data_IF_108047604102
#
_entry.id   IF_108047604102
#
_cell.length_a   1.000
_cell.length_b   1.000
_cell.length_c   1.000
_cell.angle_alpha   90.00
_cell.angle_beta   90.00
_cell.angle_gamma   90.00
#
_symmetry.space_group_name_H-M   'P 1'
#
loop_
_entity.id
_entity.type
_entity.pdbx_description
1 polymer ?
#
# COMPACT_ATOMS: atom_id res chain seq x y z
N UNK A 1 -19.26 64.76 10.87
CA UNK A 1 -20.43 63.76 10.33
C UNK A 1 -21.01 64.84 9.23
N UNK A 2 -21.68 63.87 8.00
CA UNK A 2 -22.50 64.65 7.29
C UNK A 2 -23.03 63.09 6.75
N UNK A 3 -24.51 63.79 6.77
CA UNK A 3 -25.72 63.45 6.52
C UNK A 3 -27.03 63.29 7.94
N UNK A 4 -27.85 63.32 7.49
CA UNK A 4 -29.07 63.16 8.06
C UNK A 4 -29.36 62.35 9.62
N UNK A 5 -29.34 62.98 10.77
CA UNK A 5 -28.86 62.69 12.15
C UNK A 5 -27.51 61.20 11.70
N UNK A 6 -26.63 61.48 11.35
CA UNK A 6 -25.15 61.40 11.35
C UNK A 6 -24.45 61.91 12.48
N UNK A 7 -23.73 60.51 13.27
CA UNK A 7 -23.34 61.40 14.81
C UNK A 7 -21.79 61.09 14.46
N UNK A 8 -20.83 61.54 15.09
CA UNK A 8 -19.18 61.67 14.84
C UNK A 8 -18.43 62.02 16.03
N UNK A 9 -18.63 61.09 17.45
CA UNK A 9 -18.01 61.38 18.56
C UNK A 9 -18.32 60.55 19.67
N UNK A 10 -17.43 60.41 20.67
CA UNK A 10 -17.95 59.82 21.77
C UNK A 10 -18.91 59.71 22.60
N UNK A 11 -20.11 58.83 22.95
CA UNK A 11 -20.98 59.47 23.70
C UNK A 11 -20.53 59.51 25.28
N UNK A 12 -20.12 59.68 25.65
CA UNK A 12 -19.46 60.09 27.10
C UNK A 12 -18.10 61.13 27.28
N UNK A 13 -18.31 61.82 26.00
CA UNK A 13 -17.90 63.31 25.69
C UNK A 13 -16.34 63.14 26.11
N UNK A 14 -15.49 62.68 26.32
CA UNK A 14 -14.00 61.83 26.56
C UNK A 14 -13.21 61.74 25.62
N UNK A 15 -12.94 62.63 24.88
CA UNK A 15 -12.02 63.04 23.37
C UNK A 15 -12.13 61.65 22.69
N UNK A 16 -12.82 61.57 21.68
CA UNK A 16 -12.31 60.60 20.39
C UNK A 16 -12.02 61.66 19.46
N UNK A 17 -10.80 62.15 19.23
CA UNK A 17 -10.39 62.93 17.82
C UNK A 17 -10.18 61.95 16.61
N UNK A 18 -11.30 62.52 15.50
CA UNK A 18 -10.71 61.47 14.47
C UNK A 18 -11.95 60.61 13.97
N UNK A 19 -12.75 60.61 14.49
CA UNK A 19 -13.89 60.18 13.85
C UNK A 19 -14.84 60.44 12.59
N UNK A 20 -15.13 59.72 11.80
CA UNK A 20 -15.39 60.23 10.30
C UNK A 20 -16.98 59.18 10.25
N UNK A 21 -18.24 60.15 10.19
CA UNK A 21 -19.36 59.84 9.45
C UNK A 21 -20.13 59.84 8.59
N UNK A 22 -20.36 59.52 7.51
CA UNK A 22 -21.16 60.16 6.44
C UNK A 22 -22.34 58.97 5.82
N UNK A 23 -23.34 59.48 5.45
CA UNK A 23 -24.14 58.77 5.35
C UNK A 23 -25.79 59.22 6.32
N UNK A 24 -26.97 58.67 6.27
CA UNK A 24 -28.00 58.57 6.43
C UNK A 24 -27.86 57.91 8.19
N UNK A 25 -27.63 58.36 9.44
CA UNK A 25 -28.04 57.59 10.37
C UNK A 25 -26.73 57.19 10.57
N UNK A 26 -25.42 57.40 10.02
CA UNK A 26 -24.16 56.77 10.04
C UNK A 26 -23.29 56.84 10.90
N UNK A 27 -23.14 56.53 12.24
CA UNK A 27 -22.22 56.13 13.66
C UNK A 27 -21.03 55.95 13.33
N UNK A 28 -20.04 56.56 13.66
CA UNK A 28 -18.84 56.80 14.07
C UNK A 28 -18.60 57.19 15.89
N UNK A 29 -18.85 56.43 16.52
CA UNK A 29 -18.90 56.80 18.22
C UNK A 29 -17.95 55.77 18.77
N UNK A 30 -16.75 55.71 18.28
CA UNK A 30 -16.13 54.76 19.79
C UNK A 30 -15.78 55.15 20.57
N UNK A 31 -15.84 54.53 22.09
CA UNK A 31 -15.60 55.03 23.65
C UNK A 31 -14.52 54.47 23.95
N UNK A 32 -13.03 55.30 24.70
CA UNK A 32 -12.31 54.84 25.39
C UNK A 32 -11.18 56.49 26.22
N UNK A 33 -10.52 56.08 27.01
CA UNK A 33 -10.16 57.32 27.80
C UNK A 33 -8.95 57.47 27.12
N UNK A 34 -8.08 57.01 26.09
CA UNK A 34 -6.60 57.78 25.88
C UNK A 34 -6.83 58.81 24.18
N UNK A 35 -7.86 58.79 23.98
CA UNK A 35 -7.91 59.97 22.78
C UNK A 35 -7.77 59.78 21.36
N UNK A 36 -7.25 58.75 20.79
CA UNK A 36 -7.06 57.32 20.18
C UNK A 36 -7.52 57.18 19.56
N UNK A 37 -8.95 57.20 19.22
CA UNK A 37 -9.76 56.37 18.57
C UNK A 37 -10.76 56.85 18.05
N UNK A 38 -10.01 56.45 16.35
CA UNK A 38 -10.70 56.85 15.11
C UNK A 38 -11.53 55.66 14.77
N UNK A 39 -12.81 55.96 14.15
CA UNK A 39 -13.53 55.03 13.87
C UNK A 39 -14.18 55.57 12.64
N UNK A 40 -14.28 55.02 11.48
CA UNK A 40 -14.71 55.51 10.37
C UNK A 40 -16.09 54.48 9.72
N UNK A 41 -17.27 55.46 10.08
CA UNK A 41 -18.42 54.83 9.59
C UNK A 41 -19.20 55.84 8.30
N UNK A 42 -19.33 55.12 7.28
CA UNK A 42 -19.53 55.07 5.97
C UNK A 42 -20.22 55.07 5.03
N UNK A 43 -21.43 55.02 5.18
CA UNK A 43 -23.20 54.78 4.40
C UNK A 43 -23.97 54.53 5.16
N UNK A 44 -25.59 54.39 4.73
CA UNK A 44 -26.41 54.84 5.06
C UNK A 44 -26.82 53.66 6.53
N UNK A 45 -26.99 53.78 7.67
CA UNK A 45 -27.50 53.36 8.95
C UNK A 45 -25.87 52.25 9.21
N UNK A 46 -24.96 52.93 8.43
CA UNK A 46 -23.13 52.22 9.04
C UNK A 46 -22.26 52.68 10.47
N UNK A 47 -21.98 51.74 11.72
CA UNK A 47 -22.16 51.93 12.51
C UNK A 47 -20.81 51.09 13.24
N UNK A 48 -19.52 52.01 13.31
CA UNK A 48 -18.40 52.29 13.99
C UNK A 48 -18.21 52.17 15.49
N UNK A 49 -18.51 51.08 16.10
CA UNK A 49 -18.53 51.56 17.83
C UNK A 49 -16.66 50.95 18.51
N UNK A 50 -16.34 49.87 17.91
CA UNK A 50 -15.23 49.60 18.15
C UNK A 50 -14.09 50.63 17.78
N UNK A 51 -13.17 50.84 18.71
CA UNK A 51 -11.40 51.80 19.02
C UNK A 51 -11.01 51.26 17.39
N UNK A 52 -10.86 52.27 16.70
CA UNK A 52 -10.19 51.80 15.32
C UNK A 52 -11.04 51.00 14.41
N UNK A 53 -12.54 51.10 14.72
CA UNK A 53 -13.32 50.55 13.61
C UNK A 53 -13.49 51.46 12.36
N UNK A 54 -13.79 50.44 11.52
CA UNK A 54 -14.33 50.87 9.96
C UNK A 54 -15.37 50.08 9.54
N UNK A 55 -16.25 50.45 9.30
CA UNK A 55 -17.46 50.46 8.42
C UNK A 55 -18.17 50.95 7.45
N UNK A 56 -17.94 50.30 6.52
CA UNK A 56 -17.73 51.35 4.78
C UNK A 56 -19.28 50.23 4.03
N UNK A 57 -20.69 50.85 3.98
CA UNK A 57 -21.78 50.18 3.39
C UNK A 57 -23.00 50.23 4.49
N UNK A 58 -23.86 50.42 3.55
CA UNK A 58 -25.25 50.54 3.90
C UNK A 58 -25.67 49.15 4.99
N UNK A 59 -25.84 49.72 6.14
CA UNK A 59 -25.98 48.66 7.48
C UNK A 59 -24.91 47.95 7.86
N UNK A 60 -23.58 48.42 7.14
CA UNK A 60 -22.48 47.71 8.02
C UNK A 60 -21.94 48.07 9.62
N UNK A 61 -21.43 46.79 9.93
CA UNK A 61 -21.08 46.87 11.66
C UNK A 61 -19.72 46.94 11.76
N UNK A 62 -19.08 47.65 12.68
CA UNK A 62 -17.45 47.50 12.98
C UNK A 62 -17.39 48.24 14.48
N UNK A 63 -18.01 47.32 15.57
CA UNK A 63 -18.32 46.46 16.82
C UNK A 63 -17.38 46.79 18.14
N UNK A 64 -16.12 45.40 17.20
CA UNK A 64 -14.46 45.02 17.81
C UNK A 64 -13.66 46.18 18.04
N UNK A 65 -12.85 45.94 18.83
CA UNK A 65 -11.43 46.94 18.84
C UNK A 65 -10.53 46.47 17.29
N UNK A 66 -10.26 47.64 16.37
CA UNK A 66 -9.47 47.27 15.13
C UNK A 66 -10.17 46.45 14.05
N UNK A 67 -11.73 46.26 13.71
CA UNK A 67 -12.65 46.02 13.20
C UNK A 67 -12.68 46.34 12.11
N UNK A 68 -12.97 45.76 10.84
CA UNK A 68 -13.06 46.23 9.45
C UNK A 68 -14.38 45.61 9.11
N UNK A 69 -15.44 46.38 8.11
CA UNK A 69 -16.57 46.08 8.19
C UNK A 69 -16.53 46.63 6.88
N UNK A 70 -16.73 45.55 5.49
CA UNK A 70 -16.63 46.74 4.14
C UNK A 70 -17.54 45.61 3.42
N UNK A 71 -19.35 46.79 2.98
CA UNK A 71 -19.64 45.32 2.26
C UNK A 71 -21.24 45.91 3.18
N UNK A 72 -22.31 45.90 2.35
CA UNK A 72 -23.53 45.94 2.47
C UNK A 72 -23.88 44.82 3.54
N UNK A 73 -24.45 45.10 5.02
CA UNK A 73 -24.73 44.25 6.22
C UNK A 73 -23.57 43.50 6.51
N UNK A 74 -22.05 43.96 6.28
CA UNK A 74 -21.41 43.42 6.79
C UNK A 74 -20.93 43.88 8.24
N UNK A 75 -20.96 42.66 8.88
CA UNK A 75 -20.46 42.59 10.45
C UNK A 75 -18.88 42.08 11.07
N UNK A 76 -18.56 43.21 11.41
CA UNK A 76 -17.30 42.61 12.21
C UNK A 76 -17.37 42.55 13.79
N UNK A 77 -17.91 41.34 14.50
CA UNK A 77 -18.76 41.75 15.87
C UNK A 77 -17.52 42.06 16.92
N UNK A 78 -16.03 41.76 16.67
CA UNK A 78 -15.48 41.27 17.63
C UNK A 78 -13.88 41.70 16.95
N UNK A 79 -12.83 41.84 18.21
CA UNK A 79 -11.71 42.59 18.12
C UNK A 79 -10.68 41.93 16.77
N UNK A 80 -10.07 42.60 16.28
CA UNK A 80 -9.62 42.41 15.49
C UNK A 80 -10.44 41.49 14.02
N UNK A 81 -11.49 41.60 14.01
CA UNK A 81 -12.47 40.72 13.05
C UNK A 81 -12.54 41.61 11.43
N UNK A 82 -12.68 41.30 11.00
CA UNK A 82 -12.06 41.38 9.48
C UNK A 82 -13.46 40.57 8.49
N UNK A 83 -14.57 41.70 7.72
CA UNK A 83 -15.49 40.93 7.19
C UNK A 83 -15.87 41.98 5.95
N UNK A 84 -15.46 41.52 4.33
CA UNK A 84 -15.50 42.35 3.91
C UNK A 84 -16.30 41.45 2.67
N UNK A 85 -17.38 41.73 2.32
CA UNK A 85 -18.51 41.88 1.38
C UNK A 85 -20.18 41.92 1.70
N UNK A 86 -20.78 41.58 0.83
CA UNK A 86 -22.31 41.49 1.22
C UNK A 86 -22.43 40.42 2.33
N UNK A 87 -23.41 40.85 3.50
CA UNK A 87 -23.72 40.14 4.77
C UNK A 87 -22.87 38.64 4.87
N UNK A 88 -21.38 39.57 5.26
CA UNK A 88 -20.47 38.77 6.11
C UNK A 88 -20.45 39.10 7.19
N UNK A 89 -19.99 38.04 8.52
CA UNK A 89 -20.32 38.40 9.22
C UNK A 89 -18.55 37.23 9.88
N UNK A 90 -18.50 38.11 10.57
CA UNK A 90 -16.66 37.81 11.16
C UNK A 90 -16.58 37.63 12.92
N UNK A 91 -16.37 36.70 13.53
CA UNK A 91 -16.27 37.01 15.09
C UNK A 91 -14.69 37.04 15.54
N UNK A 92 -14.29 36.98 16.70
CA UNK A 92 -13.27 37.33 17.15
C UNK A 92 -12.02 36.91 16.43
N UNK A 93 -11.04 38.12 15.82
CA UNK A 93 -9.92 37.92 14.96
C UNK A 93 -10.30 36.94 13.64
N UNK A 94 -11.28 36.76 13.27
CA UNK A 94 -11.83 36.01 12.15
C UNK A 94 -12.10 36.94 10.94
N UNK A 95 -11.53 36.38 9.92
CA UNK A 95 -11.62 36.70 8.68
C UNK A 95 -12.57 36.30 7.77
N UNK A 96 -13.46 37.09 7.41
CA UNK A 96 -14.33 36.82 5.77
C UNK A 96 -13.89 37.62 5.01
N UNK A 97 -13.83 36.83 3.91
CA UNK A 97 -13.63 37.48 2.54
C UNK A 97 -15.11 36.60 1.66
N UNK A 98 -16.20 37.48 1.21
CA UNK A 98 -16.68 37.18 0.25
C UNK A 98 -18.55 37.45 0.85
N UNK A 99 -19.46 37.23 -0.50
CA UNK A 99 -20.47 37.12 -0.15
C UNK A 99 -20.88 36.11 0.85
N UNK A 100 -21.71 36.49 1.93
CA UNK A 100 -22.13 35.52 3.38
C UNK A 100 -21.05 34.93 3.92
N UNK A 101 -19.68 35.13 3.49
CA UNK A 101 -18.64 34.63 4.11
C UNK A 101 -19.08 34.13 5.51
N UNK A 102 -18.98 33.35 6.96
CA UNK A 102 -18.96 33.48 7.96
C UNK A 102 -17.88 32.55 8.93
N UNK A 103 -16.86 32.73 9.01
CA UNK A 103 -15.97 32.49 10.33
C UNK A 103 -16.78 32.67 11.78
N UNK A 104 -17.01 31.49 11.96
CA UNK A 104 -18.26 31.55 13.49
C UNK A 104 -17.52 31.30 14.40
N UNK A 105 -16.29 31.02 14.21
CA UNK A 105 -15.20 30.71 15.59
C UNK A 105 -14.31 31.64 15.39
N UNK A 106 -13.54 31.62 17.18
CA UNK A 106 -12.03 32.48 16.85
C UNK A 106 -10.71 32.14 16.24
N UNK A 107 -10.57 33.09 15.64
CA UNK A 107 -9.50 32.77 14.83
C UNK A 107 -9.44 32.37 13.43
N UNK A 108 -10.79 31.90 13.40
CA UNK A 108 -11.43 31.32 11.86
C UNK A 108 -11.38 32.08 10.54
N UNK A 109 -11.09 31.55 9.52
CA UNK A 109 -10.94 32.79 8.05
C UNK A 109 -11.84 31.60 7.26
N UNK A 110 -12.76 32.75 6.67
CA UNK A 110 -13.56 32.30 5.68
C UNK A 110 -13.66 32.78 4.50
N UNK A 111 -13.23 32.36 3.20
CA UNK A 111 -13.14 32.70 2.09
C UNK A 111 -14.16 32.46 0.78
N UNK A 112 -15.01 33.00 0.25
CA UNK A 112 -15.17 32.83 -0.88
C UNK A 112 -16.69 32.70 -0.53
N UNK A 113 -17.80 32.55 -1.59
CA UNK A 113 -19.09 32.68 -1.78
C UNK A 113 -19.93 31.58 -0.36
N UNK A 114 -20.67 31.89 0.78
CA UNK A 114 -21.58 30.98 1.88
C UNK A 114 -20.41 30.18 1.95
N UNK A 115 -19.03 30.63 2.36
CA UNK A 115 -18.35 29.71 3.15
C UNK A 115 -18.42 29.71 4.49
N UNK A 116 -18.17 28.63 5.32
CA UNK A 116 -18.29 28.54 6.46
C UNK A 116 -16.61 28.23 7.33
N UNK A 117 -16.32 28.83 8.11
CA UNK A 117 -15.20 28.50 9.20
C UNK A 117 -16.12 28.08 10.62
N UNK A 118 -16.31 26.84 11.43
CA UNK A 118 -17.15 26.95 12.21
C UNK A 118 -16.37 26.77 13.45
N UNK A 119 -14.90 26.28 13.58
CA UNK A 119 -14.23 25.71 14.65
C UNK A 119 -13.14 26.31 14.56
N UNK A 120 -12.58 26.46 16.07
CA UNK A 120 -11.73 27.32 16.58
C UNK A 120 -10.20 27.02 15.88
N UNK A 121 -9.91 28.55 14.70
CA UNK A 121 -9.00 27.99 14.01
C UNK A 121 -8.76 27.55 12.76
N UNK A 122 -10.20 27.38 12.14
CA UNK A 122 -10.14 26.61 11.02
C UNK A 122 -10.22 27.54 9.98
N UNK A 123 -9.43 27.25 8.81
CA UNK A 123 -9.91 27.86 7.70
C UNK A 123 -10.68 27.27 6.44
N UNK A 124 -11.49 27.88 5.72
CA UNK A 124 -12.34 27.45 4.78
C UNK A 124 -12.82 28.73 3.54
N UNK A 125 -11.89 27.81 2.39
CA UNK A 125 -11.73 28.35 1.21
C UNK A 125 -12.34 28.00 0.27
N UNK A 126 -13.17 29.00 -0.51
CA UNK A 126 -14.13 28.01 -1.56
C UNK A 126 -15.38 28.20 -1.13
N UNK A 127 -16.14 28.33 -2.76
CA UNK A 127 -17.85 28.44 -2.82
C UNK A 127 -18.07 27.72 -1.78
N UNK A 128 -19.13 27.89 -0.64
CA UNK A 128 -19.69 26.65 -0.26
C UNK A 128 -18.35 25.42 0.78
N UNK A 129 -17.15 26.04 0.86
CA UNK A 129 -16.58 25.16 1.35
C UNK A 129 -17.22 25.18 3.03
N UNK A 130 -17.04 24.20 3.86
CA UNK A 130 -17.55 24.45 5.37
C UNK A 130 -16.32 23.29 5.78
N UNK A 131 -16.07 24.25 7.01
CA UNK A 131 -14.90 23.55 8.03
C UNK A 131 -15.36 23.23 9.06
N UNK A 132 -15.39 22.80 9.62
CA UNK A 132 -16.20 22.24 11.49
C UNK A 132 -15.58 21.32 12.05
N UNK A 133 -14.05 21.26 11.91
CA UNK A 133 -12.56 20.66 12.43
C UNK A 133 -12.28 21.66 13.18
N UNK A 134 -11.38 21.42 14.63
CA UNK A 134 -10.39 22.65 15.03
C UNK A 134 -9.55 22.41 14.59
N UNK A 135 -8.70 23.20 14.13
CA UNK A 135 -7.53 24.11 13.77
C UNK A 135 -7.55 23.09 11.88
N UNK A 136 -8.35 22.53 11.29
CA UNK A 136 -8.48 22.43 9.97
C UNK A 136 -8.62 22.96 9.19
N UNK A 137 -8.35 22.79 7.94
CA UNK A 137 -7.99 24.08 6.44
C UNK A 137 -9.08 22.72 5.29
N UNK A 138 -9.52 23.47 5.09
CA UNK A 138 -10.39 22.95 3.76
C UNK A 138 -10.14 24.09 2.31
N UNK A 139 -10.04 23.75 1.64
CA UNK A 139 -9.79 24.22 0.50
C UNK A 139 -10.28 23.48 -0.96
N UNK A 140 -11.16 24.34 -1.50
CA UNK A 140 -11.99 24.08 -2.33
C UNK A 140 -13.97 24.10 -2.84
N UNK A 141 -14.23 24.21 -3.62
CA UNK A 141 -15.82 24.27 -4.04
C UNK A 141 -16.39 23.05 -2.85
N UNK A 142 -17.08 23.65 -2.10
CA UNK A 142 -18.20 22.09 -1.72
C UNK A 142 -16.97 21.54 -0.61
N UNK A 143 -16.08 21.98 -0.30
CA UNK A 143 -15.34 21.11 0.43
C UNK A 143 -15.45 21.38 1.36
N UNK A 144 -16.18 20.03 2.53
CA UNK A 144 -16.09 19.72 3.79
C UNK A 144 -15.25 18.62 4.47
N UNK A 145 -14.99 19.49 5.65
CA UNK A 145 -14.14 19.11 6.90
C UNK A 145 -14.30 19.37 8.14
N UNK A 146 -14.82 17.64 8.76
CA UNK A 146 -15.25 17.64 9.87
C UNK A 146 -13.85 16.96 10.74
N UNK A 147 -13.08 16.56 10.46
CA UNK A 147 -11.72 16.07 11.33
C UNK A 147 -10.72 17.57 12.36
N UNK A 148 -11.14 17.09 13.74
CA UNK A 148 -9.67 17.95 13.81
C UNK A 148 -8.55 17.95 13.01
N UNK A 149 -7.72 18.78 13.13
CA UNK A 149 -6.04 18.73 12.18
C UNK A 149 -6.11 18.36 10.98
N UNK A 150 -6.95 18.32 10.08
CA UNK A 150 -7.18 18.07 9.06
C UNK A 150 -6.97 18.95 7.68
N UNK A 151 -5.97 18.33 7.04
CA UNK A 151 -6.05 19.13 5.69
C UNK A 151 -6.43 18.61 4.63
N UNK A 152 -7.66 19.39 3.90
CA UNK A 152 -8.19 19.02 2.41
C UNK A 152 -7.98 20.07 1.76
N UNK A 153 -7.79 19.74 0.45
CA UNK A 153 -7.48 20.55 -0.57
C UNK A 153 -8.00 19.77 -2.14
N UNK A 154 -8.69 20.26 -2.53
CA UNK A 154 -9.82 19.86 -3.59
C UNK A 154 -11.22 20.01 -3.09
N UNK A 155 -12.01 20.19 -4.69
CA UNK A 155 -13.54 20.30 -4.74
C UNK A 155 -14.43 19.23 -4.65
N UNK A 156 -15.40 19.15 -4.05
CA UNK A 156 -15.79 18.27 -3.50
C UNK A 156 -15.67 17.45 -2.41
N UNK A 157 -14.53 17.36 -1.37
CA UNK A 157 -13.61 16.96 -0.95
C UNK A 157 -14.22 17.10 0.31
N UNK A 158 -14.85 15.60 1.29
CA UNK A 158 -15.35 15.55 2.27
C UNK A 158 -14.99 14.31 3.26
N UNK A 159 -13.85 14.92 4.69
CA UNK A 159 -13.25 14.13 5.68
C UNK A 159 -13.75 14.42 6.61
N UNK A 160 -14.07 13.39 7.34
CA UNK A 160 -14.58 12.55 8.39
C UNK A 160 -13.46 12.87 9.95
N UNK A 161 -12.21 11.87 9.66
CA UNK A 161 -11.66 11.34 10.12
C UNK A 161 -10.74 12.50 10.35
N UNK A 162 -9.97 12.46 11.91
CA UNK A 162 -8.62 13.03 12.36
C UNK A 162 -7.54 13.48 11.51
N UNK A 163 -6.92 14.71 11.61
CA UNK A 163 -5.15 14.35 10.91
C UNK A 163 -4.90 14.13 9.71
N UNK A 164 -5.94 13.96 9.01
CA UNK A 164 -6.21 13.59 7.67
C UNK A 164 -5.47 14.18 6.56
N UNK A 165 -4.87 14.13 5.66
CA UNK A 165 -4.24 15.18 4.42
C UNK A 165 -4.51 14.36 3.19
N UNK A 166 -5.41 15.45 2.60
CA UNK A 166 -6.38 15.37 1.27
C UNK A 166 -5.68 16.27 0.24
N UNK A 167 -5.30 15.56 -1.05
CA UNK A 167 -5.19 16.31 -2.01
C UNK A 167 -5.12 16.17 -3.68
N UNK A 168 -6.39 16.27 -3.89
CA UNK A 168 -7.49 15.77 -5.13
C UNK A 168 -8.96 16.05 -4.64
N UNK A 169 -9.82 16.18 -6.23
CA UNK A 169 -11.05 16.36 -6.15
C UNK A 169 -11.89 15.17 -5.53
N UNK A 170 -12.87 15.64 -5.09
CA UNK A 170 -14.43 14.69 -4.77
C UNK A 170 -13.59 12.84 -3.80
N UNK A 171 -12.88 13.52 -3.01
CA UNK A 171 -12.44 12.39 -2.06
C UNK A 171 -13.12 11.94 -0.88
N UNK A 172 -13.55 11.51 -0.61
CA UNK A 172 -14.36 10.45 0.74
C UNK A 172 -13.66 10.29 1.24
N UNK A 173 -13.10 10.31 2.78
CA UNK A 173 -12.84 9.87 3.91
C UNK A 173 -13.67 9.70 5.23
N UNK A 174 -14.35 8.34 5.58
CA UNK A 174 -15.27 8.58 6.82
C UNK A 174 -14.75 8.41 7.71
N UNK A 175 -15.29 8.55 9.01
CA UNK A 175 -14.90 8.67 10.50
C UNK A 175 -13.61 7.33 10.86
N UNK A 176 -13.11 6.67 11.19
CA UNK A 176 -12.14 5.54 11.74
C UNK A 176 -10.78 5.67 10.91
N UNK A 177 -10.30 6.58 10.01
CA UNK A 177 -9.18 6.52 9.13
C UNK A 177 -8.24 8.20 9.93
N UNK A 178 -8.10 7.78 11.18
CA UNK A 178 -7.33 9.09 11.21
C UNK A 178 -5.59 8.82 10.55
N UNK A 179 -4.84 9.75 10.41
CA UNK A 179 -3.77 10.10 10.00
C UNK A 179 -3.67 9.58 8.24
N UNK A 180 -4.98 9.40 7.76
CA UNK A 180 -4.82 8.90 6.19
C UNK A 180 -4.33 9.90 5.59
N UNK A 181 -3.31 9.48 4.53
CA UNK A 181 -2.94 10.46 3.25
C UNK A 181 -3.80 10.03 2.18
N UNK A 182 -4.33 10.71 1.51
CA UNK A 182 -5.32 10.50 0.00
C UNK A 182 -4.87 11.41 -1.17
N UNK A 183 -4.66 10.84 -1.98
CA UNK A 183 -4.06 12.14 -2.83
C UNK A 183 -4.37 11.76 -4.43
N UNK A 184 -5.11 12.25 -5.23
CA UNK A 184 -5.62 12.23 -6.86
C UNK A 184 -7.16 12.23 -6.80
N UNK A 185 -7.42 12.44 -7.67
CA UNK A 185 -9.21 13.11 -8.24
C UNK A 185 -9.95 11.37 -7.98
N UNK A 186 -10.84 11.48 -6.86
CA UNK A 186 -11.60 9.73 -6.71
C UNK A 186 -10.78 8.90 -6.08
N UNK A 187 -9.65 9.25 -5.37
CA UNK A 187 -9.12 8.61 -4.67
C UNK A 187 -9.81 8.05 -3.28
N UNK A 188 -9.97 6.63 -2.61
CA UNK A 188 -10.73 6.17 -1.61
C UNK A 188 -9.95 5.88 -0.81
N UNK A 189 -10.62 6.04 0.72
CA UNK A 189 -10.10 5.39 1.76
C UNK A 189 -11.31 5.27 2.93
N UNK A 190 -12.01 4.34 1.87
CA UNK A 190 -13.31 3.68 2.35
C UNK A 190 -13.11 1.81 2.83
N UNK A 191 -14.21 1.58 2.80
CA UNK A 191 -13.67 0.05 3.88
C UNK A 191 -12.71 -0.68 3.23
N UNK A 192 -12.61 -0.67 1.73
CA UNK A 192 -11.38 -1.51 0.51
C UNK A 192 -9.74 -1.47 0.83
N UNK A 193 -9.64 0.06 1.82
CA UNK A 193 -8.57 0.76 2.24
C UNK A 193 -8.41 0.05 3.89
N UNK A 194 -9.01 -1.13 4.40
CA UNK A 194 -8.46 -1.26 5.57
C UNK A 194 -7.10 -2.15 5.67
N UNK A 195 -6.30 -1.43 6.63
CA UNK A 195 -4.94 -1.82 6.71
C UNK A 195 -5.05 -2.84 7.62
N UNK A 196 -4.19 -3.48 7.12
CA UNK A 196 -3.69 -5.57 7.73
C UNK A 196 -2.27 -6.10 8.02
N UNK A 197 -2.14 -5.49 9.16
CA UNK A 197 -0.33 -6.38 9.38
C UNK A 197 -0.24 -7.32 8.80
N UNK A 198 0.91 -7.31 8.25
CA UNK A 198 1.16 -8.57 7.29
C UNK A 198 2.59 -8.30 7.63
N UNK A 199 2.55 -9.80 8.58
CA UNK A 199 3.98 -10.84 8.77
C UNK A 199 4.19 -11.84 8.27
N UNK A 200 3.63 -12.33 7.17
CA UNK A 200 3.87 -13.48 6.59
C UNK A 200 3.22 -13.70 5.41
N UNK A 201 3.94 -14.72 4.55
CA UNK A 201 3.53 -14.91 3.18
C UNK A 201 3.49 -16.82 3.24
N UNK A 202 2.45 -17.14 2.66
CA UNK A 202 2.67 -18.55 2.23
C UNK A 202 2.64 -18.66 0.51
N UNK A 203 3.42 -19.09 0.19
CA UNK A 203 4.01 -18.99 -0.99
C UNK A 203 3.79 -20.84 -2.00
N UNK A 204 2.86 -20.65 -3.17
CA UNK A 204 2.55 -22.17 -3.10
C UNK A 204 1.66 -23.34 -2.71
N UNK A 205 0.70 -23.91 -3.72
CA UNK A 205 -0.08 -24.42 -2.94
C UNK A 205 -0.20 -25.99 -2.51
N UNK A 206 1.22 -26.61 -3.31
CA UNK A 206 1.97 -27.90 -2.80
C UNK A 206 3.42 -27.44 -1.84
N UNK A 207 4.44 -25.98 -2.35
CA UNK A 207 5.28 -25.50 -1.06
C UNK A 207 4.39 -25.88 0.61
N UNK A 208 5.31 -26.06 1.18
CA UNK A 208 4.88 -25.51 2.45
C UNK A 208 5.86 -23.88 3.41
N UNK A 209 6.58 -23.34 2.37
CA UNK A 209 7.48 -22.52 2.21
C UNK A 209 6.34 -21.32 2.54
N UNK A 210 6.84 -20.55 3.93
CA UNK A 210 6.39 -19.90 4.34
C UNK A 210 6.98 -19.20 5.24
N UNK A 211 7.07 -17.38 4.24
CA UNK A 211 7.87 -15.96 4.92
C UNK A 211 7.32 -15.98 5.64
N UNK A 212 8.22 -15.57 6.97
CA UNK A 212 7.78 -14.60 7.98
C UNK A 212 9.14 -13.57 8.46
N UNK A 213 8.57 -12.66 9.61
CA UNK A 213 9.20 -11.71 10.32
C UNK A 213 9.47 -10.45 8.92
N UNK A 214 8.42 -10.16 8.77
CA UNK A 214 8.45 -9.15 7.13
C UNK A 214 8.79 -7.27 8.13
N UNK A 215 9.65 -6.49 7.79
CA UNK A 215 9.92 -5.32 8.72
C UNK A 215 8.25 -4.49 8.51
N UNK A 216 8.36 -3.94 9.06
CA UNK A 216 7.24 -2.37 9.46
C UNK A 216 5.92 -2.65 9.57
N UNK A 217 6.02 -3.18 10.78
CA UNK A 217 4.66 -3.97 11.39
C UNK A 217 4.17 -2.98 11.53
N UNK A 218 2.41 -2.48 11.38
CA UNK A 218 1.38 -1.77 11.46
C UNK A 218 0.60 -2.09 13.18
N UNK A 219 1.61 -3.14 13.89
CA UNK A 219 0.87 -3.48 15.25
C UNK A 219 -0.42 -4.06 15.08
N UNK A 220 -0.48 -5.21 14.35
CA UNK A 220 -1.82 -6.10 14.44
C UNK A 220 -1.37 -6.92 15.62
N UNK A 221 -2.28 -7.69 16.04
CA UNK A 221 -2.18 -8.93 17.02
C UNK A 221 -2.18 -9.94 16.57
N UNK A 222 -0.77 -10.15 16.47
CA UNK A 222 0.29 -10.89 15.85
C UNK A 222 0.21 -12.25 16.60
N UNK A 223 -0.60 -13.10 16.03
CA UNK A 223 -0.48 -14.30 16.14
C UNK A 223 0.70 -14.93 15.13
N UNK A 224 1.63 -15.11 15.67
CA UNK A 224 2.86 -16.25 14.68
C UNK A 224 2.02 -16.21 13.42
N UNK A 225 2.62 -16.08 11.80
CA UNK A 225 2.18 -16.19 10.82
C UNK A 225 0.63 -15.92 10.25
N UNK A 226 0.07 -15.41 10.92
CA UNK A 226 -1.05 -14.82 10.15
C UNK A 226 -1.13 -13.14 10.12
N UNK A 227 -1.38 -12.76 9.07
CA UNK A 227 -1.93 -11.47 8.53
C UNK A 227 -3.26 -11.45 9.31
N UNK A 228 -3.71 -10.28 10.57
CA UNK A 228 -4.27 -9.51 11.28
C UNK A 228 -4.44 -8.22 10.16
N UNK A 229 -5.85 -7.98 10.74
CA UNK A 229 -6.41 -6.43 10.78
C UNK A 229 -5.70 -5.70 11.68
N UNK A 230 -4.93 -4.21 11.45
CA UNK A 230 -4.45 -3.71 12.26
C UNK A 230 -4.89 -2.75 12.97
N UNK A 231 -4.45 -2.57 14.16
CA UNK A 231 -5.22 -1.61 15.47
C UNK A 231 -6.18 -0.89 14.81
N UNK A 232 -7.11 -0.69 15.76
CA UNK A 232 -8.26 0.87 15.25
C UNK A 232 -8.05 2.19 14.78
N UNK A 233 -6.76 2.39 15.88
CA UNK A 233 -5.76 3.70 15.85
C UNK A 233 -4.59 3.58 14.47
N UNK A 234 -4.77 2.53 13.95
CA UNK A 234 -4.11 1.94 12.60
C UNK A 234 -4.51 2.07 11.35
N UNK A 235 -5.82 2.32 11.43
CA UNK A 235 -6.53 2.01 10.34
C UNK A 235 -6.63 2.92 9.27
N UNK A 236 -5.75 4.30 9.85
CA UNK A 236 -5.40 5.44 8.40
C UNK A 236 -4.26 5.53 8.69
N UNK A 237 -2.91 4.23 8.30
CA UNK A 237 -1.85 4.28 8.54
C UNK A 237 -1.84 4.01 7.28
N UNK A 238 -2.62 4.73 6.30
CA UNK A 238 -2.00 4.18 5.13
C UNK A 238 -1.73 5.47 4.02
N UNK A 239 -1.05 5.28 2.63
CA UNK A 239 -1.42 6.70 1.85
C UNK A 239 -2.17 5.60 0.40
N UNK A 240 -3.72 6.39 0.38
CA UNK A 240 -4.17 6.16 -0.90
C UNK A 240 -3.93 7.41 -2.37
N UNK A 241 -3.81 6.23 -3.29
CA UNK A 241 -3.02 6.99 -4.69
C UNK A 241 -4.52 6.24 -5.88
N UNK A 242 -6.03 5.43 -5.20
CA UNK A 242 -6.52 5.61 -6.04
C UNK A 242 -8.06 4.78 -5.40
N UNK A 243 -8.63 4.36 -6.56
CA UNK A 243 -10.07 2.83 -5.67
C UNK A 243 -9.86 2.25 -6.81
N UNK A 244 -10.90 1.52 -6.23
CA UNK A 244 -11.27 -0.25 -7.08
C UNK A 244 -11.48 0.45 -8.43
N UNK A 245 -11.20 -0.02 -9.54
CA UNK A 245 -11.03 0.04 -10.87
C UNK A 245 -10.37 1.11 -11.42
N UNK A 246 -9.66 2.17 -10.76
CA UNK A 246 -8.78 3.35 -10.49
C UNK A 246 -7.42 3.58 -10.01
N UNK A 247 -6.98 2.21 -9.90
CA UNK A 247 -5.40 2.14 -9.38
C UNK A 247 -4.29 3.04 -10.51
N UNK A 248 -3.62 3.78 -9.33
CA UNK A 248 -2.75 4.19 -10.24
C UNK A 248 -1.09 3.73 -9.99
N UNK A 249 -0.44 3.72 -10.88
CA UNK A 249 1.24 3.69 -10.93
C UNK A 249 1.61 4.34 -10.18
N UNK A 250 2.56 4.41 -9.11
CA UNK A 250 3.65 5.54 -8.80
C UNK A 250 4.94 5.44 -9.69
N UNK A 251 5.29 6.68 -10.50
CA UNK A 251 6.56 6.39 -11.43
C UNK A 251 7.45 7.16 -10.72
N UNK A 252 8.80 6.75 -11.27
CA UNK A 252 10.61 7.49 -11.29
C UNK A 252 10.26 7.25 -9.71
N UNK A 253 10.57 5.84 -9.29
CA UNK A 253 10.82 5.29 -7.78
C UNK A 253 11.89 5.02 -7.65
N UNK A 254 13.09 5.52 -7.10
CA UNK A 254 13.74 4.92 -7.17
C UNK A 254 14.50 3.68 -6.40
N UNK A 255 15.64 2.60 -6.61
CA UNK A 255 15.70 2.07 -6.07
C UNK A 255 15.50 1.80 -4.51
N UNK A 256 15.29 0.90 -3.76
CA UNK A 256 14.77 0.17 -2.07
C UNK A 256 15.95 -0.24 -2.29
N UNK A 257 16.80 -0.09 -0.66
CA UNK A 257 17.49 -1.10 0.25
C UNK A 257 16.66 -2.42 0.21
N UNK A 258 17.75 -3.36 0.07
CA UNK A 258 16.76 -5.12 -0.09
C UNK A 258 18.01 -4.91 1.19
N UNK A 259 17.50 -5.38 2.48
CA UNK A 259 18.21 -5.35 3.37
C UNK A 259 17.00 -6.31 4.53
N UNK A 260 16.96 -7.02 5.50
CA UNK A 260 16.06 -7.89 6.69
C UNK A 260 15.50 -7.37 7.03
N UNK A 261 15.71 -5.89 7.46
CA UNK A 261 15.15 -4.93 8.27
C UNK A 261 14.51 -3.89 7.09
N UNK A 262 14.40 -3.66 5.98
CA UNK A 262 14.18 -2.56 5.03
C UNK A 262 12.37 -2.52 4.56
N UNK A 263 12.62 -1.13 4.64
CA UNK A 263 10.91 -0.68 4.60
C UNK A 263 10.62 0.12 3.45
N UNK A 264 11.78 0.02 2.50
CA UNK A 264 12.24 1.27 1.10
C UNK A 264 10.75 0.40 0.54
N UNK A 265 10.36 0.88 -0.51
CA UNK A 265 9.68 0.27 -1.45
C UNK A 265 10.72 -0.05 -2.81
N UNK A 266 10.15 -0.99 -3.33
CA UNK A 266 10.92 -1.58 -4.71
C UNK A 266 10.17 -1.40 -5.55
N UNK A 267 11.48 -0.82 -6.89
CA UNK A 267 10.97 -0.60 -8.00
C UNK A 267 11.22 -1.93 -9.01
N UNK A 268 10.38 -1.74 -10.26
CA UNK A 268 10.71 -3.03 -11.23
C UNK A 268 11.43 -3.60 -11.61
N UNK A 269 12.31 -2.43 -11.58
CA UNK A 269 14.18 -3.39 -12.03
C UNK A 269 14.50 -4.24 -11.01
N UNK A 270 14.31 -3.98 -9.69
CA UNK A 270 14.81 -4.96 -8.60
C UNK A 270 13.88 -6.25 -8.85
N UNK A 271 12.84 -6.04 -9.09
CA UNK A 271 12.16 -7.76 -9.47
C UNK A 271 12.45 -8.00 -10.02
N UNK A 272 12.59 -7.76 -11.37
CA UNK A 272 13.08 -8.13 -12.88
C UNK A 272 14.52 -8.52 -12.76
N UNK A 273 15.61 -8.30 -11.72
CA UNK A 273 17.11 -9.18 -11.26
C UNK A 273 16.50 -10.26 -10.57
N UNK A 274 15.91 -10.37 -9.92
CA UNK A 274 15.10 -11.77 -9.07
C UNK A 274 14.76 -12.51 -9.92
N UNK A 275 13.31 -11.93 -10.61
CA UNK A 275 13.09 -12.81 -11.74
C UNK A 275 13.67 -13.28 -12.97
N UNK A 276 14.70 -12.83 -13.58
CA UNK A 276 16.05 -13.28 -14.07
C UNK A 276 16.60 -14.26 -13.49
N UNK A 277 17.26 -14.31 -12.65
CA UNK A 277 17.84 -15.06 -11.60
C UNK A 277 17.41 -16.45 -11.58
N UNK A 278 15.87 -16.34 -11.20
CA UNK A 278 14.80 -17.29 -10.34
C UNK A 278 14.78 -18.39 -12.14
N UNK A 279 14.41 -17.65 -13.02
CA UNK A 279 14.58 -17.59 -14.47
C UNK A 279 15.93 -19.04 -15.27
N UNK A 280 16.76 -18.01 -15.11
CA UNK A 280 18.37 -18.58 -15.29
C UNK A 280 18.13 -20.20 -14.67
N UNK A 281 18.19 -20.09 -12.86
CA UNK A 281 18.10 -21.24 -12.14
C UNK A 281 17.62 -22.00 -12.70
N UNK A 282 16.50 -22.50 -13.08
CA UNK A 282 14.73 -22.95 -13.41
C UNK A 282 15.56 -23.38 -14.47
N UNK A 283 16.02 -22.79 -15.72
CA UNK A 283 16.39 -23.31 -17.15
C UNK A 283 17.93 -24.29 -16.64
N UNK A 284 18.34 -23.76 -16.21
CA UNK A 284 19.79 -24.20 -16.05
C UNK A 284 19.80 -26.02 -15.00
N UNK A 285 18.30 -25.72 -14.01
CA UNK A 285 17.96 -27.28 -13.65
C UNK A 285 17.08 -28.16 -14.76
N UNK A 286 16.62 -27.52 -15.69
CA UNK A 286 15.97 -28.20 -16.63
C UNK A 286 16.76 -28.71 -17.48
N UNK A 287 18.12 -28.03 -18.07
CA UNK A 287 19.26 -28.66 -19.31
C UNK A 287 19.99 -29.68 -17.85
N UNK A 288 20.20 -29.25 -16.87
CA UNK A 288 20.50 -30.74 -16.23
C UNK A 288 20.36 -31.61 -15.96
N UNK A 289 18.62 -31.81 -16.29
CA UNK A 289 17.70 -32.80 -16.09
C UNK A 289 16.98 -33.74 -17.33
N UNK A 290 17.55 -32.63 -18.44
CA UNK A 290 16.91 -33.30 -19.87
C UNK A 290 15.57 -33.17 -19.10
N UNK A 291 14.47 -31.83 -19.23
CA UNK A 291 13.46 -31.55 -19.07
C UNK A 291 12.99 -30.33 -19.83
N UNK A 292 11.91 -30.51 -20.92
CA UNK A 292 11.22 -28.98 -21.22
C UNK A 292 10.39 -28.28 -19.79
N UNK A 293 10.34 -26.76 -19.91
CA UNK A 293 9.77 -25.90 -18.76
C UNK A 293 8.28 -25.65 -19.70
N UNK A 294 7.47 -25.28 -18.78
CA UNK A 294 6.24 -24.84 -19.22
C UNK A 294 6.65 -23.24 -19.25
N UNK A 295 5.91 -22.53 -19.55
CA UNK A 295 5.74 -21.26 -19.38
C UNK A 295 5.80 -20.19 -18.30
N UNK A 296 5.10 -21.31 -17.00
CA UNK A 296 4.87 -20.43 -15.64
C UNK A 296 6.07 -21.24 -15.03
N UNK A 297 7.55 -21.74 -15.62
CA UNK A 297 8.54 -22.06 -14.81
C UNK A 297 8.34 -23.95 -14.20
N UNK A 298 7.13 -24.45 -14.53
CA UNK A 298 6.72 -25.86 -13.90
C UNK A 298 7.34 -26.88 -14.94
N UNK A 299 8.22 -27.75 -15.07
CA UNK A 299 8.43 -29.09 -15.76
C UNK A 299 7.25 -29.18 -16.40
N UNK A 300 7.41 -29.26 -17.77
CA UNK A 300 6.22 -29.82 -18.84
C UNK A 300 6.58 -31.24 -18.99
N UNK A 301 7.16 -32.14 -18.81
CA UNK A 301 7.17 -33.46 -18.96
C UNK A 301 7.92 -33.87 -17.95
N UNK A 302 6.75 -34.94 -17.57
CA UNK A 302 7.67 -36.40 -16.55
C UNK A 302 9.25 -36.37 -16.88
N UNK A 303 9.73 -36.01 -15.98
CA UNK A 303 11.17 -37.14 -16.64
C UNK A 303 11.09 -38.38 -17.04
N UNK A 304 11.32 -39.29 -17.71
CA UNK A 304 11.15 -40.43 -18.47
C UNK A 304 11.88 -40.88 -18.93
N UNK A 305 12.66 -41.86 -18.13
CA UNK A 305 13.86 -42.15 -18.42
C UNK A 305 13.38 -44.30 -18.82
N UNK A 306 12.74 -44.88 -20.53
CA UNK A 306 13.11 -46.09 -19.96
C UNK A 306 14.13 -46.60 -19.73
N UNK A 307 14.10 -48.29 -19.02
CA UNK A 307 15.15 -48.47 -18.81
C UNK A 307 15.04 -49.75 -19.94
N UNK A 308 16.64 -49.60 -21.03
CA UNK A 308 15.82 -50.62 -21.98
C UNK A 308 16.78 -51.61 -21.49
N UNK A 309 16.28 -53.47 -21.51
CA UNK A 309 17.03 -54.50 -21.32
C UNK A 309 17.68 -55.39 -22.54
N UNK A 310 18.76 -56.06 -22.24
CA UNK A 310 18.54 -56.82 -23.51
C UNK A 310 17.67 -58.32 -23.87
N UNK A 311 17.50 -58.34 -25.07
CA UNK A 311 16.32 -59.74 -25.47
C UNK A 311 16.84 -60.94 -24.60
N UNK A 312 15.99 -61.38 -24.52
CA UNK A 312 15.76 -62.41 -23.61
C UNK A 312 16.34 -62.01 -22.14
N UNK A 313 16.30 -60.88 -21.82
CA UNK A 313 16.71 -60.50 -19.97
C UNK A 313 15.09 -61.57 -19.50
N UNK A 314 15.23 -61.80 -18.72
CA UNK A 314 14.07 -62.19 -17.45
C UNK A 314 13.72 -61.14 -16.54
N UNK A 315 14.64 -59.83 -16.74
CA UNK A 315 14.02 -58.71 -15.76
C UNK A 315 13.05 -58.20 -16.68
N UNK A 316 11.76 -57.96 -15.38
CA UNK A 316 10.55 -56.86 -16.47
C UNK A 316 11.37 -56.02 -16.07
N UNK A 317 11.46 -54.84 -16.48
CA UNK A 317 11.51 -52.77 -16.32
C UNK A 317 9.80 -52.64 -15.77
N UNK A 318 10.07 -51.91 -14.73
CA UNK A 318 9.46 -50.86 -14.14
C UNK A 318 9.05 -50.15 -15.46
N UNK A 319 7.74 -49.58 -15.18
CA UNK A 319 7.00 -48.88 -16.03
C UNK A 319 7.99 -47.83 -15.64
N UNK A 320 8.03 -46.12 -16.77
CA UNK A 320 8.62 -44.96 -16.94
C UNK A 320 8.87 -44.70 -15.49
N UNK A 321 10.28 -44.30 -15.32
CA UNK A 321 10.34 -43.75 -13.82
C UNK A 321 9.43 -42.03 -14.24
N UNK A 322 8.85 -41.61 -13.19
CA UNK A 322 8.58 -40.31 -13.29
C UNK A 322 9.77 -39.45 -12.80
N UNK A 323 10.66 -39.37 -11.87
CA UNK A 323 11.69 -38.47 -11.18
C UNK A 323 12.79 -39.37 -11.18
N UNK A 324 13.69 -38.24 -11.24
CA UNK A 324 15.26 -39.08 -11.12
C UNK A 324 15.54 -39.71 -10.08
N UNK A 325 15.01 -39.91 -8.68
CA UNK A 325 15.15 -40.92 -8.07
C UNK A 325 15.00 -42.67 -8.08
N UNK A 326 13.37 -42.54 -8.90
CA UNK A 326 12.91 -43.56 -9.20
C UNK A 326 13.47 -44.40 -10.62
N UNK A 327 14.78 -43.72 -11.28
CA UNK A 327 15.13 -43.73 -12.28
C UNK A 327 16.34 -44.55 -11.79
N UNK A 328 17.25 -44.17 -11.17
CA UNK A 328 18.13 -44.14 -10.14
C UNK A 328 17.81 -45.37 -9.69
N UNK A 329 16.64 -45.82 -9.31
CA UNK A 329 16.43 -46.53 -8.04
C UNK A 329 16.16 -48.20 -8.84
N UNK A 330 15.68 -48.02 -10.48
CA UNK A 330 15.25 -48.69 -11.69
C UNK A 330 16.78 -49.57 -11.91
N UNK A 331 17.54 -48.47 -12.47
CA UNK A 331 18.48 -49.13 -13.12
C UNK A 331 19.07 -49.50 -11.39
N UNK A 332 19.56 -49.33 -10.30
CA UNK A 332 20.29 -50.34 -9.41
C UNK A 332 19.14 -51.71 -9.12
N UNK A 333 18.39 -51.41 -9.22
CA UNK A 333 17.57 -53.36 -9.14
C UNK A 333 17.96 -53.68 -10.52
N UNK A 334 18.45 -53.24 -11.76
CA UNK A 334 18.36 -53.62 -12.69
C UNK A 334 19.85 -54.45 -12.81
N UNK A 335 20.80 -53.34 -12.55
CA UNK A 335 22.21 -54.01 -12.18
C UNK A 335 22.62 -54.95 -11.01
N UNK A 336 21.66 -54.84 -9.72
CA UNK A 336 21.43 -56.06 -8.76
C UNK A 336 20.93 -57.08 -9.31
N UNK A 337 19.96 -57.32 -10.55
CA UNK A 337 19.22 -58.30 -10.88
C UNK A 337 19.88 -59.81 -11.33
N UNK A 338 21.11 -59.00 -11.65
CA UNK A 338 22.03 -60.03 -11.94
C UNK A 338 21.64 -61.27 -12.80
N UNK A 339 21.90 -62.63 -13.22
CA UNK A 339 21.38 -63.73 -14.17
C UNK A 339 21.52 -65.09 -13.39
N UNK A 340 20.53 -65.73 -13.54
CA UNK A 340 20.32 -66.74 -13.38
C UNK A 340 21.66 -68.41 -13.65
N UNK A 341 22.61 -69.06 -12.82
CA UNK A 341 23.11 -70.19 -12.68
C UNK A 341 21.87 -71.15 -12.15
N UNK A 342 22.17 -72.50 -13.53
CA UNK A 342 20.82 -73.30 -13.50
C UNK A 342 21.86 -74.66 -13.25
N UNK A 343 21.46 -75.66 -12.35
CA UNK A 343 22.17 -77.40 -13.20
C UNK A 343 20.96 -77.59 -13.13
N UNK A 344 21.03 -78.84 -14.01
CA UNK A 344 19.96 -79.97 -14.34
C UNK A 344 20.10 -81.39 -14.24
N UNK A 345 21.62 -81.48 -13.29
CA UNK A 345 21.63 -82.49 -12.82
C UNK A 345 21.00 -82.39 -10.97
N UNK A 346 21.15 -81.16 -10.51
CA UNK A 346 20.03 -81.33 -9.77
C UNK A 346 19.34 -79.95 -9.49
N UNK A 347 18.68 -79.65 -8.37
CA UNK A 347 17.78 -78.41 -8.66
C UNK A 347 18.75 -77.04 -8.34
N UNK A 348 19.72 -77.08 -8.60
CA UNK A 348 20.18 -75.92 -7.77
C UNK A 348 20.09 -75.01 -8.96
N UNK A 349 19.30 -73.48 -8.46
CA UNK A 349 19.45 -72.11 -8.97
C UNK A 349 20.14 -71.25 -8.14
N UNK A 350 20.55 -70.28 -8.81
CA UNK A 350 21.09 -69.47 -7.96
C UNK A 350 21.73 -68.19 -8.46
N UNK A 351 20.96 -66.60 -8.41
CA UNK A 351 21.24 -65.28 -8.68
C UNK A 351 22.61 -65.09 -8.81
N UNK A 352 23.08 -64.64 -9.62
CA UNK A 352 24.61 -63.87 -10.11
C UNK A 352 24.69 -63.00 -10.37
N UNK A 353 25.13 -61.77 -9.59
CA UNK A 353 24.76 -60.12 -9.21
C UNK A 353 26.03 -59.63 -9.71
N UNK A 354 26.06 -58.58 -10.14
CA UNK A 354 27.20 -57.16 -10.11
C UNK A 354 28.43 -58.19 -8.91
N UNK A 355 29.15 -58.19 -9.05
CA UNK A 355 30.89 -58.85 -8.14
C UNK A 355 30.96 -59.67 -7.66
N UNK A 356 29.95 -61.01 -8.04
CA UNK A 356 29.83 -62.16 -8.10
C UNK A 356 30.79 -62.90 -8.55
N UNK A 357 31.56 -64.16 -8.28
CA UNK A 357 31.97 -65.31 -8.87
C UNK A 357 31.57 -66.32 -9.06
N UNK A 358 31.72 -66.60 -10.34
CA UNK A 358 30.90 -68.18 -10.87
C UNK A 358 32.35 -68.85 -10.68
N UNK A 359 32.27 -69.82 -10.67
CA UNK A 359 33.36 -70.80 -10.64
C UNK A 359 33.19 -72.25 -10.99
N UNK A 360 33.04 -72.93 -12.02
CA UNK A 360 33.16 -73.50 -12.77
C UNK A 360 34.51 -75.17 -12.39
N UNK A 361 33.85 -75.90 -11.63
CA UNK A 361 35.29 -76.51 -10.84
C UNK A 361 34.78 -78.31 -12.02
N UNK A 362 35.89 -78.97 -12.51
CA UNK A 362 35.99 -80.01 -12.70
C UNK A 362 36.25 -81.40 -11.55
N UNK A 363 35.70 -82.21 -11.59
CA UNK A 363 35.78 -83.36 -10.72
C UNK A 363 35.57 -84.50 -11.40
N UNK A 364 36.78 -85.19 -10.91
CA UNK A 364 37.30 -86.94 -11.98
C UNK A 364 37.90 -86.38 -13.29
N UNK A 365 37.33 -86.84 -14.35
CA UNK A 365 38.15 -87.00 -15.86
C UNK A 365 37.45 -85.34 -16.30
N UNK A 366 36.96 -84.56 -15.92
CA UNK A 366 36.46 -82.98 -16.75
C UNK A 366 37.58 -82.55 -16.46
N UNK A 367 38.05 -81.75 -17.46
CA UNK A 367 38.32 -80.04 -17.31
C UNK A 367 37.45 -79.17 -17.82
N UNK A 368 38.20 -77.68 -16.99
CA UNK A 368 37.24 -76.56 -17.31
C UNK A 368 38.01 -75.72 -17.16
N UNK A 369 38.36 -74.98 -18.92
CA UNK A 369 39.30 -74.34 -19.40
C UNK A 369 38.24 -73.33 -19.72
N UNK A 370 39.02 -71.75 -19.30
CA UNK A 370 38.32 -70.42 -19.53
C UNK A 370 39.44 -69.96 -20.85
N UNK A 371 38.39 -69.23 -21.33
CA UNK A 371 39.32 -68.31 -22.33
C UNK A 371 38.71 -67.19 -22.79
N UNK A 372 39.51 -66.12 -23.36
CA UNK A 372 38.30 -64.78 -24.06
C UNK A 372 38.99 -64.50 -25.14
N UNK A 373 38.73 -64.38 -26.16
CA UNK A 373 39.01 -63.88 -27.32
C UNK A 373 39.31 -61.97 -27.46
N UNK A 374 39.67 -61.72 -28.49
CA UNK A 374 40.18 -60.23 -28.78
C UNK A 374 38.97 -59.43 -28.50
N UNK A 375 38.11 -60.10 -28.84
CA UNK A 375 36.76 -59.18 -29.43
C UNK A 375 35.88 -59.54 -27.72
N UNK A 376 36.70 -60.12 -26.60
CA UNK A 376 35.81 -59.63 -25.63
C UNK A 376 34.91 -61.28 -25.18
N UNK A 377 34.67 -61.95 -26.10
CA UNK A 377 34.06 -63.41 -25.90
C UNK A 377 34.93 -64.13 -24.97
N UNK A 378 33.91 -64.31 -23.61
CA UNK A 378 34.67 -65.47 -22.93
C UNK A 378 33.62 -67.05 -22.69
N UNK A 379 34.81 -67.88 -23.00
CA UNK A 379 34.00 -69.42 -23.39
C UNK A 379 34.88 -69.81 -22.67
N UNK A 380 34.16 -70.58 -21.92
CA UNK A 380 33.84 -72.14 -20.71
C UNK A 380 33.85 -72.92 -21.35
N UNK A 381 35.30 -73.98 -21.43
CA UNK A 381 35.45 -74.76 -22.04
C UNK A 381 34.94 -76.28 -21.10
N UNK A 382 34.03 -76.73 -21.28
CA UNK A 382 33.81 -78.19 -20.55
C UNK A 382 34.37 -79.24 -21.29
N UNK A 383 35.31 -80.02 -21.22
CA UNK A 383 35.71 -81.46 -21.92
C UNK A 383 35.83 -82.74 -21.04
N UNK A 384 35.55 -83.77 -21.26
CA UNK A 384 36.34 -85.01 -20.40
C UNK A 384 37.27 -85.72 -21.26
N UNK A 385 38.34 -85.70 -20.49
CA UNK A 385 39.63 -86.71 -20.17
C UNK A 385 39.56 -88.05 -20.81
N UNK A 386 39.35 -88.43 -22.07
CA UNK A 386 39.71 -89.63 -22.43
C UNK A 386 38.30 -90.74 -22.56
N UNK A 387 38.45 -91.54 -23.54
CA UNK A 387 37.23 -92.31 -23.69
C UNK A 387 37.12 -93.25 -23.01
N UNK A 388 35.31 -93.06 -22.94
CA UNK A 388 35.12 -93.92 -21.78
C UNK A 388 35.42 -95.50 -22.43
N UNK A 389 35.83 -96.38 -21.34
CA UNK A 389 36.15 -97.31 -21.56
C UNK A 389 35.30 -98.42 -21.75
N UNK A 390 34.06 -98.70 -22.47
CA UNK A 390 33.16 -99.50 -22.11
C UNK A 390 33.17 -100.83 -21.59
N UNK A 391 34.22 -101.54 -21.17
CA UNK A 391 33.97 -102.99 -20.33
C UNK A 391 32.72 -103.62 -20.02
#
# INVERSE_FOLDING_TARGET
AIGNGAVSGSPSGTGGNGHVAIGLMAQASAGGANGQNAAVALGAYSLATGQGGTAIGAHSIADGLNSTALGKIAKANNDGATAVGTNTTAEWQGTALGNTAQPLANYATSIGVNSKANSHSSTSIGKAAVVSGKNAIGVGTETKVNGEGTVAVGSGTNVSSKNVSTLGSNITVPEGRDGAVVLGHGSDAGKDTDVIAVNSAKIGDKSKLTYTDFAGNLGGTNKKGKNTAAAQDKQGNFVSIGSEDNERQIKHVAAGRITADSTDALNGSQLYQVAKTLGNAAEGLADTLGVDLNEDGTVKNKFSQPLTVAEGSNYTPPTEAGDVKTALTNLNNYVNAGWNVTASGNDYKNNVSVGHTVNFVGTGNVDVDGSTTKDGVRTINISADSPIDYA
#
